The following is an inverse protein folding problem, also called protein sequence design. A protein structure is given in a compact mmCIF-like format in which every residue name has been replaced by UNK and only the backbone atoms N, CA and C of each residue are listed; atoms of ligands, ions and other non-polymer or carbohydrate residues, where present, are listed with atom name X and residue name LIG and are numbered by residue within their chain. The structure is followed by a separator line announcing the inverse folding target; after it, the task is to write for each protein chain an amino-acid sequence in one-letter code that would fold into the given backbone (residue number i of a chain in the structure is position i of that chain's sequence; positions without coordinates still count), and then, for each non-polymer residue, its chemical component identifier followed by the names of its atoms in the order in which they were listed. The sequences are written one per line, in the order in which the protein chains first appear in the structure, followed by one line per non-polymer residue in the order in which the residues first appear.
data_IF_969145794059
#
_entry.id   IF_969145794059
#
_cell.length_a   1.000
_cell.length_b   1.000
_cell.length_c   1.000
_cell.angle_alpha   90.00
_cell.angle_beta   90.00
_cell.angle_gamma   90.00
#
_symmetry.space_group_name_H-M   'P 1'
#
loop_
_entity.id
_entity.type
_entity.pdbx_description
1 polymer ?
#
# COMPACT_ATOMS: atom_id res chain seq x y z
N UNK A 1 25.35 11.71 -9.10
CA UNK A 1 24.45 11.00 -10.02
C UNK A 1 23.68 12.13 -10.61
N UNK A 2 23.18 12.36 -12.26
CA UNK A 2 22.09 12.95 -12.53
C UNK A 2 20.66 12.64 -12.87
N UNK A 3 19.66 13.14 -12.08
CA UNK A 3 18.23 13.13 -12.62
C UNK A 3 17.89 13.97 -13.05
N UNK A 4 16.64 13.72 -14.56
CA UNK A 4 16.11 14.74 -14.70
C UNK A 4 14.35 13.63 -14.35
N UNK A 5 13.79 14.70 -14.69
CA UNK A 5 12.26 14.57 -14.43
C UNK A 5 11.61 15.18 -15.36
N UNK A 6 10.43 14.56 -16.09
CA UNK A 6 9.55 15.03 -17.02
C UNK A 6 7.94 14.57 -16.51
N UNK A 7 7.53 15.55 -15.12
CA UNK A 7 6.46 15.53 -15.10
C UNK A 7 4.81 15.80 -16.19
N UNK A 8 4.02 14.15 -15.95
CA UNK A 8 2.88 14.76 -17.06
C UNK A 8 1.52 15.45 -15.82
N UNK A 9 0.69 15.55 -16.79
CA UNK A 9 -0.75 15.93 -16.55
C UNK A 9 -1.86 15.31 -17.03
N UNK A 10 -2.86 15.45 -16.69
CA UNK A 10 -4.37 14.95 -16.97
C UNK A 10 -4.45 16.02 -18.42
N UNK A 11 -4.08 16.83 -18.45
CA UNK A 11 -4.86 18.26 -19.51
C UNK A 11 -3.72 18.15 -20.68
N UNK A 12 -2.96 17.41 -21.02
CA UNK A 12 -1.65 17.36 -21.49
C UNK A 12 -1.97 16.55 -23.03
N UNK A 13 -1.70 16.70 -24.41
CA UNK A 13 -1.75 15.92 -25.03
C UNK A 13 -0.61 14.72 -24.74
N UNK A 14 -0.96 13.26 -24.70
CA UNK A 14 -0.34 12.23 -24.58
C UNK A 14 -0.03 11.92 -23.21
N UNK A 15 -0.38 12.93 -22.10
CA UNK A 15 -0.07 12.71 -20.77
C UNK A 15 1.18 12.95 -20.40
N UNK A 16 1.85 13.33 -21.53
CA UNK A 16 3.48 14.21 -21.28
C UNK A 16 3.59 14.75 -22.18
N UNK A 17 3.72 16.39 -22.62
CA UNK A 17 4.23 17.15 -23.74
C UNK A 17 5.45 16.62 -24.19
N UNK A 18 6.31 16.65 -23.00
CA UNK A 18 7.63 16.76 -23.15
C UNK A 18 8.36 15.60 -23.74
N UNK A 19 7.68 14.53 -23.18
CA UNK A 19 8.21 12.96 -22.93
C UNK A 19 7.09 12.00 -23.60
N UNK A 20 7.11 11.35 -24.96
CA UNK A 20 5.96 10.28 -25.10
C UNK A 20 7.00 9.16 -25.07
N UNK A 21 6.17 7.88 -24.74
CA UNK A 21 6.48 6.56 -24.83
C UNK A 21 5.37 5.93 -25.76
N UNK A 22 5.79 5.11 -26.99
CA UNK A 22 4.81 4.31 -27.33
C UNK A 22 5.46 2.52 -27.31
N UNK A 23 4.47 1.58 -27.22
CA UNK A 23 4.90 0.34 -26.85
C UNK A 23 4.45 -0.18 -28.71
N UNK A 24 6.25 -0.47 -28.80
CA UNK A 24 6.15 -1.73 -30.37
C UNK A 24 6.00 -2.82 -29.98
N UNK A 25 5.08 -3.59 -30.47
CA UNK A 25 4.72 -4.87 -30.43
C UNK A 25 5.70 -5.65 -31.29
N UNK A 26 6.09 -5.05 -32.72
CA UNK A 26 6.96 -5.93 -33.21
C UNK A 26 8.36 -6.13 -32.83
N UNK A 27 8.58 -5.36 -32.26
CA UNK A 27 9.86 -5.25 -31.50
C UNK A 27 10.26 -5.92 -30.48
N UNK A 28 9.25 -5.93 -29.49
CA UNK A 28 8.82 -5.71 -27.68
C UNK A 28 9.18 -4.44 -26.90
N UNK A 29 9.43 -3.80 -27.53
CA UNK A 29 10.47 -2.67 -27.19
C UNK A 29 9.22 -1.12 -27.20
N UNK A 30 9.84 -0.34 -26.30
CA UNK A 30 9.12 1.16 -26.34
C UNK A 30 10.15 1.70 -26.90
N UNK A 31 9.46 2.85 -27.43
CA UNK A 31 9.99 3.80 -28.36
C UNK A 31 9.51 4.86 -27.75
N UNK A 32 11.13 5.61 -27.21
CA UNK A 32 10.90 6.85 -26.65
C UNK A 32 11.01 8.69 -28.21
N UNK A 33 10.19 9.29 -27.77
CA UNK A 33 10.35 10.50 -28.21
C UNK A 33 10.68 11.58 -27.20
N UNK A 34 11.52 12.48 -27.15
CA UNK A 34 11.73 13.29 -25.95
C UNK A 34 11.79 14.96 -26.31
N UNK A 35 10.84 15.81 -26.36
CA UNK A 35 11.16 17.48 -26.97
C UNK A 35 12.44 17.91 -25.99
N UNK A 36 13.43 18.54 -26.99
CA UNK A 36 14.17 19.29 -26.80
C UNK A 36 14.39 20.47 -26.36
N UNK A 37 13.31 21.30 -27.12
CA UNK A 37 12.82 22.65 -27.16
C UNK A 37 11.80 23.10 -28.13
N UNK A 38 11.35 24.48 -27.26
CA UNK A 38 10.27 25.38 -27.71
C UNK A 38 10.61 26.23 -29.11
N UNK A 39 10.62 25.96 -30.48
CA UNK A 39 10.88 26.60 -31.32
C UNK A 39 12.08 26.29 -32.47
N UNK A 40 12.69 25.11 -32.69
CA UNK A 40 13.39 24.32 -33.62
C UNK A 40 12.41 23.53 -34.83
N UNK A 41 12.54 23.66 -36.26
CA UNK A 41 12.00 23.08 -36.97
C UNK A 41 11.47 21.46 -36.85
N UNK A 42 10.82 20.92 -36.99
CA UNK A 42 9.62 20.07 -36.43
C UNK A 42 10.82 18.51 -36.63
N UNK A 43 12.20 18.22 -37.34
CA UNK A 43 12.83 16.67 -37.44
C UNK A 43 13.89 17.46 -36.23
N UNK A 44 13.91 18.47 -35.90
CA UNK A 44 15.56 18.63 -34.65
C UNK A 44 14.33 18.88 -33.43
N UNK A 45 13.59 19.14 -33.65
CA UNK A 45 12.21 18.91 -32.14
C UNK A 45 12.61 17.68 -31.16
N UNK A 46 12.80 16.82 -31.54
CA UNK A 46 12.62 15.24 -30.68
C UNK A 46 14.17 14.65 -30.66
N UNK A 47 14.42 13.86 -29.65
CA UNK A 47 15.81 13.20 -29.27
C UNK A 47 14.85 11.45 -29.18
N UNK A 48 15.02 10.45 -30.09
CA UNK A 48 14.21 9.65 -30.01
C UNK A 48 15.07 8.60 -29.88
N UNK A 49 14.75 7.65 -29.18
CA UNK A 49 15.64 6.57 -28.55
C UNK A 49 14.46 5.22 -28.16
N UNK A 50 15.39 4.28 -27.60
CA UNK A 50 14.41 2.30 -27.15
C UNK A 50 14.27 2.62 -25.69
N UNK A 51 13.53 1.67 -25.08
CA UNK A 51 13.91 1.09 -23.90
C UNK A 51 12.91 -0.23 -23.98
N UNK A 52 13.42 -0.83 -22.42
CA UNK A 52 12.44 -1.84 -22.05
C UNK A 52 12.37 -1.43 -20.38
N UNK A 53 11.64 -2.39 -20.64
CA UNK A 53 10.81 -2.13 -19.33
C UNK A 53 11.05 -3.91 -18.66
N UNK A 54 11.58 -4.04 -17.39
CA UNK A 54 11.73 -5.46 -17.21
C UNK A 54 10.51 -5.88 -15.79
N UNK A 55 9.95 -4.67 -15.21
CA UNK A 55 8.93 -4.52 -14.16
C UNK A 55 7.79 -3.83 -14.66
N UNK A 56 6.49 -4.53 -14.91
CA UNK A 56 4.90 -4.11 -14.35
C UNK A 56 4.70 -3.40 -15.96
N UNK A 57 5.42 -4.23 -17.13
CA UNK A 57 5.53 -4.27 -18.26
C UNK A 57 4.33 -3.91 -18.92
N UNK A 58 2.87 -4.94 -18.78
CA UNK A 58 2.33 -5.06 -19.02
C UNK A 58 1.05 -4.18 -18.72
N UNK A 59 1.25 -3.78 -17.02
CA UNK A 59 0.15 -2.53 -16.85
C UNK A 59 0.65 -1.43 -17.56
N UNK A 60 2.28 -1.27 -17.75
CA UNK A 60 2.34 -0.26 -18.44
C UNK A 60 1.83 -0.09 -19.83
N UNK A 61 1.68 -1.54 -20.65
CA UNK A 61 1.09 -1.11 -22.30
C UNK A 61 -0.28 -1.32 -21.96
N UNK A 62 -1.18 -2.01 -21.05
CA UNK A 62 -2.09 -1.50 -20.44
C UNK A 62 -2.43 0.05 -20.61
N UNK A 63 -2.25 0.29 -19.70
CA UNK A 63 -2.33 2.18 -19.47
C UNK A 63 -2.00 3.13 -20.58
N UNK A 64 -0.84 2.57 -21.31
CA UNK A 64 -0.52 3.62 -23.03
C UNK A 64 -1.36 3.33 -23.85
N UNK A 65 -1.99 1.89 -24.19
CA UNK A 65 -3.55 1.68 -24.71
C UNK A 65 -4.35 2.45 -24.15
N UNK A 66 -5.09 2.13 -23.14
CA UNK A 66 -6.03 3.18 -22.58
C UNK A 66 -6.09 4.54 -22.60
N UNK A 67 -7.12 5.35 -23.63
CA UNK A 67 -7.08 6.99 -23.69
C UNK A 67 -7.34 7.29 -22.39
N UNK A 68 -7.38 6.22 -21.46
CA UNK A 68 -7.84 6.95 -20.21
C UNK A 68 -6.54 8.56 -19.65
N UNK A 69 -7.51 9.58 -19.08
CA UNK A 69 -6.25 10.64 -18.55
C UNK A 69 -5.79 10.50 -17.33
N UNK A 70 -5.22 9.43 -17.19
CA UNK A 70 -3.94 9.09 -16.28
C UNK A 70 -2.72 9.82 -17.11
N UNK A 71 -1.97 10.80 -15.60
CA UNK A 71 -1.05 11.39 -16.42
C UNK A 71 0.76 10.15 -16.20
N UNK A 72 1.30 10.49 -16.96
CA UNK A 72 2.64 9.46 -17.06
C UNK A 72 4.16 10.53 -16.71
N UNK A 73 4.72 9.97 -15.41
CA UNK A 73 5.85 11.14 -15.23
C UNK A 73 6.95 10.41 -15.50
N UNK A 74 7.74 10.92 -15.98
CA UNK A 74 9.20 10.15 -16.53
C UNK A 74 10.39 10.56 -15.68
N UNK A 75 11.30 9.81 -15.43
CA UNK A 75 12.66 10.55 -14.76
C UNK A 75 13.63 9.33 -15.38
N UNK A 76 14.70 9.82 -15.76
CA UNK A 76 15.86 9.87 -16.97
C UNK A 76 16.73 9.48 -15.27
N UNK A 77 17.96 8.96 -14.84
CA UNK A 77 18.81 8.95 -14.01
C UNK A 77 19.77 8.47 -14.51
N UNK A 78 20.90 8.85 -15.26
CA UNK A 78 22.39 8.32 -15.26
C UNK A 78 23.03 7.59 -13.83
N UNK A 79 23.27 6.50 -13.88
CA UNK A 79 24.24 5.49 -13.07
C UNK A 79 24.84 4.76 -13.73
N UNK A 80 26.61 4.74 -13.17
CA UNK A 80 27.67 3.89 -13.96
C UNK A 80 27.58 3.75 -15.36
N UNK A 81 27.55 5.02 -16.05
CA UNK A 81 27.66 5.34 -17.15
C UNK A 81 26.37 4.53 -18.41
N UNK A 82 25.65 4.15 -17.68
CA UNK A 82 23.88 3.90 -18.24
C UNK A 82 22.95 4.42 -18.16
N UNK A 83 22.09 4.91 -18.79
CA UNK A 83 20.76 5.35 -18.48
C UNK A 83 19.66 5.03 -18.06
N UNK A 84 19.00 4.91 -17.22
CA UNK A 84 17.84 4.43 -16.89
C UNK A 84 16.49 4.79 -16.82
N UNK A 85 15.52 4.99 -17.42
CA UNK A 85 13.98 5.24 -17.50
C UNK A 85 12.98 4.83 -16.21
N UNK A 86 12.43 5.40 -15.49
CA UNK A 86 11.14 5.06 -14.72
C UNK A 86 10.24 6.02 -14.95
N UNK A 87 9.44 5.21 -15.55
CA UNK A 87 7.97 5.43 -15.43
C UNK A 87 7.10 5.38 -14.31
N UNK A 88 6.62 6.47 -14.30
CA UNK A 88 5.58 6.42 -12.65
C UNK A 88 4.08 7.15 -13.07
N UNK A 89 3.08 5.82 -12.79
CA UNK A 89 1.80 6.49 -13.23
C UNK A 89 0.73 5.85 -12.28
N UNK A 90 -0.44 6.00 -11.68
CA UNK A 90 -1.56 5.72 -11.49
C UNK A 90 -2.43 4.34 -12.25
N UNK A 91 -2.28 2.76 -11.20
CA UNK A 91 -3.36 1.55 -11.89
C UNK A 91 -3.92 1.61 -10.68
N UNK A 92 -5.47 1.84 -11.58
CA UNK A 92 -6.36 1.15 -10.90
C UNK A 92 -6.68 -0.36 -10.98
N UNK A 93 -7.22 -1.04 -9.75
CA UNK A 93 -7.34 -2.10 -9.79
C UNK A 93 -8.81 -2.36 -10.79
N UNK A 94 -9.21 -2.65 -11.81
CA UNK A 94 -10.65 -2.78 -12.23
C UNK A 94 -11.75 -3.45 -11.79
N UNK A 95 -10.70 -4.74 -11.56
CA UNK A 95 -11.40 -5.75 -11.19
C UNK A 95 -11.21 -6.80 -9.85
N UNK A 96 -12.37 -6.69 -8.70
CA UNK A 96 -12.01 -7.90 -7.65
C UNK A 96 -11.64 -8.98 -7.78
N UNK A 97 -11.85 -9.93 -9.18
CA UNK A 97 -11.69 -10.91 -9.60
C UNK A 97 -10.09 -11.20 -9.71
N UNK A 98 -9.16 -10.44 -10.30
CA UNK A 98 -7.63 -9.84 -9.99
C UNK A 98 -7.38 -10.59 -8.31
N UNK A 99 -7.55 -10.50 -7.35
CA UNK A 99 -7.10 -10.63 -6.20
C UNK A 99 -7.20 -12.54 -5.95
N UNK A 100 -6.44 -12.94 -5.33
CA UNK A 100 -5.81 -14.42 -5.08
C UNK A 100 -6.82 -14.61 -3.70
N UNK A 101 -7.05 -14.06 -3.15
CA UNK A 101 -7.81 -13.77 -1.70
C UNK A 101 -9.37 -13.74 -1.96
N UNK A 102 -9.80 -14.15 -0.58
CA UNK A 102 -11.52 -13.50 -0.85
C UNK A 102 -11.93 -14.18 0.54
N UNK A 103 -12.70 -13.25 0.86
CA UNK A 103 -12.98 -12.80 2.49
C UNK A 103 -13.95 -14.08 2.92
N UNK A 104 -14.54 -14.83 1.33
CA UNK A 104 -14.88 -15.78 1.92
C UNK A 104 -14.62 -17.28 2.06
N UNK A 105 -13.69 -17.12 2.28
CA UNK A 105 -12.59 -18.52 3.67
C UNK A 105 -12.24 -17.78 4.56
N UNK A 106 -12.96 -16.39 5.46
CA UNK A 106 -12.34 -16.01 6.17
C UNK A 106 -11.20 -14.79 5.74
N UNK A 107 -11.15 -14.32 7.05
CA UNK A 107 -9.64 -13.19 7.15
C UNK A 107 -8.54 -12.88 7.83
N UNK A 108 -7.64 -12.85 7.60
CA UNK A 108 -6.91 -11.98 9.12
C UNK A 108 -6.87 -10.37 9.67
N UNK A 109 -7.35 -10.77 10.65
CA UNK A 109 -7.11 -9.06 11.43
C UNK A 109 -5.99 -8.65 11.64
N UNK A 110 -5.36 -7.92 11.57
CA UNK A 110 -4.07 -7.11 12.58
C UNK A 110 -4.33 -6.25 12.68
N UNK A 111 -4.02 -6.01 14.46
CA UNK A 111 -3.95 -4.94 15.35
C UNK A 111 -2.62 -4.12 15.08
N UNK A 112 -2.14 -3.20 15.20
CA UNK A 112 -1.17 -2.42 14.74
C UNK A 112 -0.72 -1.60 15.96
N UNK A 113 0.12 -2.22 17.15
CA UNK A 113 0.63 -1.94 17.94
C UNK A 113 2.20 -1.49 17.93
N UNK A 114 2.94 -0.62 18.87
CA UNK A 114 3.82 -0.13 19.16
C UNK A 114 4.85 -1.12 19.67
N UNK A 115 6.13 -1.61 18.62
CA UNK A 115 6.72 -2.63 18.50
C UNK A 115 6.05 -3.77 18.28
N UNK A 116 4.68 -4.01 17.77
CA UNK A 116 4.27 -5.56 17.32
C UNK A 116 3.04 -5.43 16.95
N UNK A 117 2.87 -6.26 15.86
CA UNK A 117 1.96 -7.22 15.18
C UNK A 117 0.39 -7.54 15.67
N UNK A 118 -0.32 -7.69 16.05
CA UNK A 118 -1.36 -8.85 17.18
C UNK A 118 -2.10 -9.03 15.56
N UNK A 119 -2.25 -10.32 15.42
CA UNK A 119 -2.76 -11.46 14.47
C UNK A 119 -3.99 -12.29 15.34
N UNK A 120 -4.85 -12.42 14.27
CA UNK A 120 -6.33 -13.58 14.49
C UNK A 120 -6.68 -13.52 13.17
N UNK A 121 -6.48 -15.05 13.16
CA UNK A 121 -7.06 -15.56 11.29
C UNK A 121 -8.39 -16.06 11.82
N UNK A 122 -9.54 -15.99 11.05
CA UNK A 122 -10.96 -16.26 11.27
C UNK A 122 -11.03 -16.95 9.76
N UNK A 123 -12.15 -18.46 10.49
CA UNK A 123 -12.65 -19.29 9.16
C UNK A 123 -13.63 -18.11 8.79
N UNK A 124 -14.86 -18.70 6.98
CA UNK A 124 -15.96 -18.59 6.52
C UNK A 124 -17.19 -17.83 7.29
N UNK A 125 -17.19 -18.76 9.17
CA UNK A 125 -17.83 -18.31 10.09
C UNK A 125 -17.90 -17.25 11.04
N UNK A 126 -16.37 -16.74 10.63
CA UNK A 126 -16.03 -16.01 11.79
C UNK A 126 -15.46 -16.52 13.08
N UNK A 127 -14.99 -17.81 13.41
CA UNK A 127 -14.45 -18.43 14.22
C UNK A 127 -13.16 -18.58 14.68
N UNK A 128 -12.46 -18.37 15.15
CA UNK A 128 -11.01 -18.30 15.28
C UNK A 128 -10.28 -19.63 15.48
N UNK A 129 -9.63 -19.52 14.59
CA UNK A 129 -8.77 -20.36 13.86
C UNK A 129 -7.14 -20.42 14.24
N UNK A 130 -6.54 -19.35 14.29
CA UNK A 130 -5.07 -19.10 14.79
C UNK A 130 -4.86 -17.82 15.07
N UNK A 131 -3.67 -17.55 16.10
CA UNK A 131 -3.34 -15.72 16.39
C UNK A 131 -2.18 -16.03 16.25
N UNK A 132 -1.49 -14.92 16.24
CA UNK A 132 0.25 -14.80 16.12
C UNK A 132 0.45 -13.33 16.59
N UNK A 133 1.88 -13.25 17.46
CA UNK A 133 2.40 -11.47 17.36
C UNK A 133 3.74 -11.49 16.93
N UNK A 134 3.49 -10.63 15.91
CA UNK A 134 4.97 -10.36 15.08
C UNK A 134 5.73 -8.82 15.86
N UNK A 135 6.74 -9.33 16.16
CA UNK A 135 7.57 -8.22 16.54
C UNK A 135 8.45 -7.61 15.64
N UNK A 136 8.61 -5.93 15.90
CA UNK A 136 9.07 -5.11 15.00
C UNK A 136 9.93 -4.22 15.71
N UNK A 137 11.11 -3.61 15.37
CA UNK A 137 11.50 -2.63 16.79
C UNK A 137 10.74 -0.82 16.01
N UNK A 138 10.25 -0.57 16.67
CA UNK A 138 9.79 0.61 17.05
C UNK A 138 10.59 1.56 16.81
N UNK A 139 10.56 2.60 15.86
CA UNK A 139 11.37 4.02 15.61
C UNK A 139 11.29 4.45 14.19
N UNK A 140 12.54 4.99 13.74
CA UNK A 140 12.58 5.65 13.16
C UNK A 140 14.05 5.38 11.75
N UNK A 141 13.63 5.08 10.80
CA UNK A 141 14.79 4.37 9.86
C UNK A 141 14.49 3.36 9.20
N UNK A 142 15.42 2.95 8.55
CA UNK A 142 15.33 1.91 7.63
C UNK A 142 14.99 0.50 7.98
N UNK A 143 15.95 -0.01 9.85
CA UNK A 143 15.43 -1.04 10.72
C UNK A 143 14.24 -1.33 10.78
N UNK A 144 13.33 -0.17 11.19
CA UNK A 144 12.23 -0.32 11.57
C UNK A 144 11.17 -1.00 10.19
N UNK A 145 11.91 -0.10 9.01
CA UNK A 145 11.02 -0.18 7.55
C UNK A 145 11.73 -2.18 7.12
N UNK A 146 12.61 -2.19 7.34
CA UNK A 146 12.98 -3.64 7.30
C UNK A 146 12.31 -4.57 8.24
N UNK A 147 12.11 -4.64 9.42
CA UNK A 147 11.34 -5.11 10.22
C UNK A 147 10.23 -5.04 10.12
N UNK A 148 9.27 -4.14 9.49
CA UNK A 148 7.84 -4.50 8.81
C UNK A 148 7.32 -4.83 7.96
N UNK A 149 8.55 -5.05 6.81
CA UNK A 149 8.33 -5.59 5.85
C UNK A 149 8.41 -7.08 5.99
N UNK A 150 9.22 -7.59 6.87
CA UNK A 150 9.39 -9.11 6.89
C UNK A 150 8.28 -9.55 7.75
N UNK A 151 7.54 -8.64 8.77
CA UNK A 151 6.53 -9.01 9.17
C UNK A 151 5.19 -8.86 8.37
N UNK A 152 5.18 -7.70 7.51
CA UNK A 152 3.90 -7.91 6.29
C UNK A 152 4.18 -9.17 4.98
N UNK A 153 5.63 -9.71 5.24
CA UNK A 153 5.48 -10.93 4.23
C UNK A 153 5.24 -12.11 4.85
N UNK A 154 5.26 -12.22 6.23
CA UNK A 154 4.50 -13.39 6.82
C UNK A 154 2.95 -13.78 6.91
N UNK A 155 2.49 -11.93 6.75
CA UNK A 155 0.79 -12.23 6.99
C UNK A 155 0.33 -12.37 5.80
N UNK A 156 1.31 -11.86 4.64
CA UNK A 156 0.72 -12.15 2.90
C UNK A 156 0.97 -13.51 2.52
N UNK A 157 1.93 -14.46 3.14
CA UNK A 157 2.49 -15.43 2.95
C UNK A 157 1.10 -16.73 3.64
N UNK A 158 0.58 -15.96 4.63
CA UNK A 158 -0.58 -16.89 5.21
C UNK A 158 -1.76 -16.49 4.38
N UNK A 159 -1.95 -15.30 4.00
CA UNK A 159 -3.22 -14.57 3.45
C UNK A 159 -3.69 -15.54 1.87
N UNK A 160 -1.93 -15.42 1.69
CA UNK A 160 -2.02 -16.06 0.17
C UNK A 160 -1.71 -17.98 0.27
N UNK A 161 -1.30 -18.41 1.64
CA UNK A 161 -1.63 -19.86 1.57
C UNK A 161 -3.22 -20.53 2.13
N UNK A 162 -4.36 -19.45 2.69
CA UNK A 162 -5.23 -19.22 3.51
C UNK A 162 -6.29 -18.90 1.83
N UNK A 163 -5.53 -18.18 1.46
CA UNK A 163 -6.79 -17.64 0.51
C UNK A 163 -7.77 -16.40 0.99
N UNK A 164 -7.40 -15.97 2.38
CA UNK A 164 -8.20 -14.88 3.28
C UNK A 164 -7.84 -13.53 2.78
N UNK A 165 -8.59 -12.88 2.92
CA UNK A 165 -8.06 -11.33 3.20
C UNK A 165 -7.56 -10.94 4.37
N UNK A 166 -6.75 -9.85 4.29
CA UNK A 166 -6.01 -8.92 5.29
C UNK A 166 -7.44 -7.72 5.91
N UNK A 167 -7.44 -7.40 6.85
CA UNK A 167 -8.05 -6.76 7.32
C UNK A 167 -7.64 -5.92 8.51
N UNK A 168 -7.63 -4.84 8.63
CA UNK A 168 -6.80 -3.37 9.72
C UNK A 168 -7.55 -2.28 9.38
N UNK A 169 -7.19 -1.98 11.08
CA UNK A 169 -8.06 -0.33 11.39
C UNK A 169 -8.06 0.65 10.19
N UNK A 170 -8.88 1.73 10.00
CA UNK A 170 -8.66 2.86 9.36
C UNK A 170 -8.53 3.43 9.97
N UNK A 171 -7.33 4.13 10.77
CA UNK A 171 -6.22 4.95 11.40
C UNK A 171 -6.16 6.40 10.74
N UNK A 172 -7.44 7.31 10.82
CA UNK A 172 -7.49 8.57 10.64
C UNK A 172 -6.88 9.82 11.68
N UNK A 173 -5.27 9.27 11.56
CA UNK A 173 -4.22 10.66 12.32
C UNK A 173 -4.88 12.25 12.26
N UNK A 174 -5.15 12.61 10.84
CA UNK A 174 -5.04 13.96 10.48
C UNK A 174 -6.05 14.87 11.50
N UNK A 175 -7.03 13.71 11.67
CA UNK A 175 -8.20 14.19 12.01
C UNK A 175 -8.43 14.63 13.86
N UNK A 176 -7.40 13.80 14.16
CA UNK A 176 -7.16 13.77 15.78
C UNK A 176 -6.13 14.85 16.16
N UNK A 177 -5.02 15.51 14.85
CA UNK A 177 -4.19 17.03 15.19
C UNK A 177 -5.30 17.95 15.91
N UNK A 178 -7.00 18.19 15.26
CA UNK A 178 -7.59 19.35 15.39
C UNK A 178 -7.90 19.21 16.67
N UNK A 179 -8.12 17.78 17.56
CA UNK A 179 -8.84 17.92 18.81
C UNK A 179 -7.67 18.15 19.70
N UNK A 180 -6.70 17.77 19.55
CA UNK A 180 -5.68 17.90 20.77
C UNK A 180 -5.19 18.91 20.98
N UNK A 181 -5.49 20.30 20.62
CA UNK A 181 -4.24 21.53 21.10
C UNK A 181 -5.15 21.91 22.51
N UNK A 182 -5.91 21.47 22.87
CA UNK A 182 -6.31 21.81 24.41
C UNK A 182 -5.80 21.61 25.89
N UNK A 183 -5.09 20.16 25.61
CA UNK A 183 -4.31 20.08 26.87
C UNK A 183 -2.58 20.11 26.68
N UNK A 184 -2.39 20.53 28.01
CA UNK A 184 -1.00 20.85 28.34
C UNK A 184 -0.32 19.05 28.38
N UNK A 185 -0.08 18.89 27.08
CA UNK A 185 0.85 17.37 27.41
C UNK A 185 1.90 17.42 27.35
N UNK A 186 2.63 16.29 28.27
CA UNK A 186 4.33 16.07 28.48
C UNK A 186 4.84 16.05 26.66
N UNK A 187 5.81 17.35 26.57
CA UNK A 187 6.56 16.80 25.90
C UNK A 187 6.91 14.99 25.20
N UNK A 188 7.34 14.25 26.16
CA UNK A 188 7.14 13.13 25.90
C UNK A 188 5.95 12.09 25.20
N UNK A 189 4.73 12.43 25.53
CA UNK A 189 3.76 12.19 24.90
C UNK A 189 3.36 12.55 23.51
N UNK A 190 3.45 13.55 23.43
CA UNK A 190 3.63 14.19 22.16
C UNK A 190 4.61 13.38 20.47
N UNK A 191 5.59 13.49 21.16
CA UNK A 191 6.85 12.48 20.33
C UNK A 191 6.53 11.31 20.47
N UNK A 192 5.94 10.43 21.61
CA UNK A 192 6.08 9.22 21.47
C UNK A 192 4.54 9.20 20.43
N UNK A 193 3.52 9.56 20.60
CA UNK A 193 2.63 10.27 19.32
C UNK A 193 2.54 10.30 17.74
N UNK A 194 3.88 10.77 17.43
CA UNK A 194 4.32 11.91 16.11
C UNK A 194 4.40 9.86 15.95
N UNK A 195 5.66 9.07 16.87
CA UNK A 195 6.68 8.29 16.09
C UNK A 195 5.36 7.00 15.77
N UNK A 196 4.32 6.94 16.78
CA UNK A 196 3.48 5.80 16.39
C UNK A 196 2.23 6.29 15.48
N UNK A 197 1.83 7.47 14.83
CA UNK A 197 1.73 8.24 13.93
C UNK A 197 2.44 7.74 12.70
N UNK A 198 4.05 7.77 12.30
CA UNK A 198 4.69 7.58 11.14
C UNK A 198 4.81 6.41 11.03
N UNK A 199 5.00 5.55 12.39
CA UNK A 199 5.33 4.09 11.84
C UNK A 199 3.66 3.53 11.12
N UNK A 200 3.02 3.83 12.15
CA UNK A 200 1.38 3.58 11.41
C UNK A 200 1.26 3.65 9.82
N UNK A 201 1.84 4.55 9.64
CA UNK A 201 1.92 5.51 7.47
C UNK A 201 2.75 4.70 7.29
N UNK A 202 3.76 4.21 7.70
CA UNK A 202 4.92 3.51 7.34
C UNK A 202 4.25 1.96 6.82
N UNK A 203 3.66 1.79 7.59
CA UNK A 203 3.03 0.27 7.87
C UNK A 203 2.00 0.09 6.70
N UNK A 204 0.71 1.30 6.74
CA UNK A 204 0.10 1.15 5.72
C UNK A 204 0.40 0.89 4.30
N UNK A 205 1.03 1.92 4.32
CA UNK A 205 1.97 2.18 3.06
C UNK A 205 2.35 0.73 2.44
N UNK A 206 3.09 0.32 3.17
CA UNK A 206 3.92 -1.04 2.76
C UNK A 206 3.10 -2.16 2.39
N UNK A 207 1.97 -2.42 3.55
CA UNK A 207 1.07 -3.49 3.88
C UNK A 207 0.06 -3.54 2.04
N UNK A 208 -0.58 -2.02 1.98
CA UNK A 208 -1.06 -2.24 0.82
C UNK A 208 -0.47 -2.05 -0.74
N UNK A 209 0.93 -1.46 -0.44
CA UNK A 209 1.62 -1.88 -1.89
C UNK A 209 2.09 -3.26 -1.71
N UNK A 210 2.59 -3.85 -1.33
CA UNK A 210 3.13 -4.98 -0.99
C UNK A 210 1.69 -6.10 -0.96
N UNK A 211 0.90 -6.25 -0.76
CA UNK A 211 -0.37 -6.67 -0.80
C UNK A 211 -0.95 -6.88 -2.21
N UNK A 212 -1.17 -5.44 -2.87
CA UNK A 212 -1.55 -5.15 -4.01
C UNK A 212 -0.56 -5.79 -5.26
N UNK A 213 0.73 -5.89 -5.35
CA UNK A 213 1.52 -6.60 -6.20
C UNK A 213 1.51 -7.91 -6.01
N UNK A 214 1.42 -8.53 -4.75
CA UNK A 214 1.16 -10.06 -4.44
C UNK A 214 -0.40 -10.45 -4.55
N UNK A 215 -1.38 -9.73 -4.74
CA UNK A 215 -2.92 -9.68 -5.69
C UNK A 215 -3.65 -10.39 -4.16
N UNK A 216 -3.10 -9.94 -3.36
CA UNK A 216 -4.08 -9.90 -1.70
C UNK A 216 -5.19 -8.79 -1.81
N UNK A 217 -5.74 -9.04 -1.07
CA UNK A 217 -7.11 -8.25 -0.89
C UNK A 217 -6.49 -7.44 0.60
N UNK A 218 -7.02 -6.36 0.37
CA UNK A 218 -7.50 -5.11 1.82
C UNK A 218 -8.48 -4.60 2.37
N UNK A 219 -8.67 -4.70 2.71
CA UNK A 219 -10.36 -4.26 3.68
C UNK A 219 -9.86 -3.93 5.05
N UNK A 220 -9.93 -2.81 5.12
CA UNK A 220 -9.89 -1.63 6.30
C UNK A 220 -11.43 -1.44 6.73
N UNK A 221 -11.31 -1.37 8.48
CA UNK A 221 -12.64 -1.26 9.54
C UNK A 221 -12.65 -0.22 10.19
N UNK A 222 -13.52 0.49 10.30
CA UNK A 222 -13.98 1.42 11.19
C UNK A 222 -13.08 0.80 12.64
N UNK A 223 -12.23 1.77 13.07
CA UNK A 223 -11.41 1.34 14.34
C UNK A 223 -12.20 1.74 15.58
N UNK A 224 -13.56 2.42 15.25
CA UNK A 224 -14.27 2.50 16.74
C UNK A 224 -14.66 1.00 18.16
N UNK A 225 -14.25 1.25 19.30
CA UNK A 225 -14.49 0.36 19.78
C UNK A 225 -14.44 -1.24 20.10
N UNK A 226 -13.25 -1.17 19.05
CA UNK A 226 -12.39 -2.94 18.73
C UNK A 226 -12.17 -3.46 19.95
N UNK A 227 -11.06 -2.71 20.61
CA UNK A 227 -10.30 -2.89 22.01
C UNK A 227 -11.50 -3.25 23.23
N UNK A 228 -12.40 -2.31 23.21
CA UNK A 228 -13.64 -2.58 24.16
C UNK A 228 -14.06 -3.93 23.77
N UNK A 229 -14.86 -4.46 22.63
CA UNK A 229 -15.62 -5.56 22.07
C UNK A 229 -14.60 -6.35 22.36
N UNK A 230 -13.26 -6.19 22.45
CA UNK A 230 -12.34 -7.70 22.80
C UNK A 230 -12.48 -8.07 24.07
N UNK A 231 -12.57 -6.97 25.03
CA UNK A 231 -12.15 -7.06 26.60
C UNK A 231 -13.81 -7.92 26.43
N UNK A 232 -15.26 -7.34 26.56
CA UNK A 232 -15.53 -7.52 26.91
C UNK A 232 -16.42 -8.64 26.16
N UNK A 233 -16.56 -9.05 25.76
CA UNK A 233 -16.93 -10.31 24.80
C UNK A 233 -15.82 -11.39 24.67
N UNK A 234 -14.69 -11.32 24.21
CA UNK A 234 -14.11 -12.29 24.19
C UNK A 234 -12.72 -12.82 24.19
N UNK A 235 -11.98 -11.74 25.35
CA UNK A 235 -11.07 -11.88 25.90
C UNK A 235 -10.54 -12.91 27.01
N UNK A 236 -11.61 -12.67 28.10
CA UNK A 236 -11.68 -13.51 28.85
C UNK A 236 -12.51 -14.99 28.66
N UNK A 237 -13.22 -15.18 27.95
CA UNK A 237 -13.97 -16.45 27.31
C UNK A 237 -13.38 -17.05 26.44
N UNK A 238 -12.28 -16.68 26.08
CA UNK A 238 -11.02 -17.53 24.74
C UNK A 238 -9.75 -17.06 25.20
N UNK A 239 -9.31 -16.64 26.22
CA UNK A 239 -7.94 -16.15 27.57
C UNK A 239 -7.19 -15.79 26.11
N UNK A 240 -7.72 -14.66 25.79
CA UNK A 240 -6.77 -14.06 24.73
C UNK A 240 -6.56 -12.59 25.28
N UNK A 241 -5.10 -12.18 25.15
CA UNK A 241 -4.73 -10.85 25.31
C UNK A 241 -5.65 -9.65 24.47
N UNK A 242 -5.79 -8.50 25.41
CA UNK A 242 -6.58 -7.41 24.17
C UNK A 242 -5.88 -7.17 23.11
N UNK A 243 -4.67 -7.48 22.52
CA UNK A 243 -4.35 -7.29 20.85
C UNK A 243 -4.92 -8.14 20.29
N UNK A 244 -4.59 -9.47 20.81
CA UNK A 244 -5.25 -10.61 19.75
C UNK A 244 -6.65 -10.52 19.92
N UNK A 245 -7.47 -10.21 20.41
CA UNK A 245 -8.81 -9.80 21.41
C UNK A 245 -9.25 -8.52 19.85
N UNK A 246 -8.54 -7.69 19.99
CA UNK A 246 -9.08 -6.58 19.31
C UNK A 246 -8.88 -7.35 17.84
N UNK A 247 -7.64 -7.73 17.32
CA UNK A 247 -7.33 -8.22 16.17
C UNK A 247 -8.15 -9.33 15.75
N UNK A 248 -8.70 -10.35 16.28
CA UNK A 248 -9.87 -10.62 16.27
C UNK A 248 -11.37 -9.85 16.47
N UNK A 249 -11.55 -8.97 16.73
CA UNK A 249 -12.38 -8.11 16.38
C UNK A 249 -12.49 -7.41 14.94
N UNK A 250 -11.34 -7.08 14.81
CA UNK A 250 -10.96 -6.67 13.37
C UNK A 250 -11.02 -7.93 12.25
N UNK A 251 -10.96 -8.69 12.72
CA UNK A 251 -11.30 -10.05 11.06
C UNK A 251 -12.27 -10.22 10.86
N UNK A 252 -13.22 -10.51 12.10
CA UNK A 252 -14.67 -10.44 12.27
C UNK A 252 -15.52 -9.27 11.47
N UNK A 253 -15.00 -8.41 11.67
CA UNK A 253 -15.95 -6.53 11.28
C UNK A 253 -15.45 -6.79 9.91
N UNK A 254 -13.59 -7.07 9.30
CA UNK A 254 -13.63 -7.49 7.92
C UNK A 254 -14.75 -8.57 7.17
N UNK A 255 -14.50 -9.62 7.56
CA UNK A 255 -15.92 -10.08 6.94
C UNK A 255 -17.23 -9.58 7.04
N UNK A 256 -17.63 -8.71 8.02
CA UNK A 256 -18.75 -8.35 7.99
C UNK A 256 -19.57 -8.20 8.99
N UNK A 257 -19.17 -9.13 10.31
CA UNK A 257 -19.95 -9.59 11.60
C UNK A 257 -19.70 -8.29 12.29
N UNK A 258 -21.19 -7.88 12.64
CA UNK A 258 -21.26 -6.90 13.56
C UNK A 258 -21.30 -7.52 15.56
N UNK A 259 -19.86 -7.08 15.94
CA UNK A 259 -20.12 -7.43 17.12
C UNK A 259 -20.46 -6.21 18.57
N UNK A 260 -21.04 -6.72 19.39
CA UNK A 260 -22.25 -5.81 19.91
C UNK A 260 -21.79 -6.55 21.21
N UNK A 261 -21.53 -5.68 22.21
CA UNK A 261 -21.56 -5.95 23.78
C UNK A 261 -23.00 -5.35 24.19
N UNK A 262 -23.70 -6.40 25.12
CA UNK A 262 -25.04 -6.18 25.65
C UNK A 262 -24.72 -5.43 27.06
#
# INVERSE_FOLDING_TARGET
DSQIFYIGSKDETGRNQMFQLTYNNQNNQFDIKIRKDFGMDEDEKYVSGKCYFNHHKNKLIKTLSNKSSTPLTYSIIRKNGKYYLHCTFEYKVEDESDFLTRKTYGTIGVDFNKGFLALSEIDKNGNLVGTDILKYRFGKGNKTQSDLENCISKILKRALETGKDICFEDLDFKNKKSKTIKEKTDKGKKYNNMLHSLSYSLYTKLITNIAFRNKVAIIKVNPAWTSWIAKNKFCERMKLNIHVGASFVIARRGLGIKDTVK
#
